data_IF_432886393532
#
_entry.id   IF_432886393532
#
_cell.length_a   1.000
_cell.length_b   1.000
_cell.length_c   1.000
_cell.angle_alpha   90.00
_cell.angle_beta   90.00
_cell.angle_gamma   90.00
#
_symmetry.space_group_name_H-M   'P 1'
#
loop_
_entity.id
_entity.type
_entity.pdbx_description
1 polymer ?
#
# COMPACT_ATOMS: atom_id res chain seq x y z
N UNK A 1 20.19 34.56 -18.87
CA UNK A 1 19.00 34.44 -19.17
C UNK A 1 18.36 33.34 -19.57
N UNK A 2 19.04 32.74 -21.02
CA UNK A 2 19.07 31.53 -21.58
C UNK A 2 19.00 30.44 -20.83
N UNK A 3 19.79 30.55 -19.74
CA UNK A 3 19.83 28.87 -18.74
C UNK A 3 18.63 28.22 -17.85
N UNK A 4 17.85 29.64 -17.48
CA UNK A 4 16.83 29.64 -16.08
C UNK A 4 15.68 29.14 -17.29
N UNK A 5 15.39 29.89 -18.36
CA UNK A 5 14.13 29.02 -19.01
C UNK A 5 14.45 27.46 -19.90
N UNK A 6 15.70 26.98 -19.65
CA UNK A 6 15.92 25.67 -19.73
C UNK A 6 15.27 24.47 -18.34
N UNK A 7 15.76 25.39 -17.50
CA UNK A 7 15.50 24.77 -16.05
C UNK A 7 13.93 24.23 -16.23
N UNK A 8 13.38 25.58 -16.42
CA UNK A 8 11.59 25.73 -16.29
C UNK A 8 11.05 24.75 -17.15
N UNK A 9 11.90 24.51 -18.54
CA UNK A 9 11.17 23.49 -19.40
C UNK A 9 11.19 22.25 -18.57
N UNK A 10 12.32 21.48 -18.64
CA UNK A 10 13.00 20.54 -17.84
C UNK A 10 12.51 20.18 -17.05
N UNK A 11 11.89 21.35 -16.04
CA UNK A 11 10.55 20.76 -15.03
C UNK A 11 9.43 20.38 -15.21
N UNK A 12 8.93 21.03 -16.17
CA UNK A 12 7.61 20.94 -16.89
C UNK A 12 7.76 19.57 -17.56
N UNK A 13 8.66 19.06 -18.08
CA UNK A 13 8.51 17.49 -19.08
C UNK A 13 8.66 16.72 -17.47
N UNK A 14 9.56 16.89 -16.64
CA UNK A 14 9.51 15.67 -16.04
C UNK A 14 7.93 15.53 -14.96
N UNK A 15 7.10 17.02 -14.76
CA UNK A 15 5.57 17.00 -14.19
C UNK A 15 5.24 15.94 -15.16
N UNK A 16 5.22 16.21 -16.41
CA UNK A 16 4.38 15.40 -17.36
C UNK A 16 4.52 14.15 -17.53
N UNK A 17 5.74 13.71 -17.14
CA UNK A 17 6.27 12.19 -17.47
C UNK A 17 5.90 10.98 -15.89
N UNK A 18 5.75 12.00 -14.67
CA UNK A 18 5.13 11.58 -14.05
C UNK A 18 3.45 11.47 -13.66
N UNK A 19 2.98 12.09 -14.79
CA UNK A 19 1.45 12.15 -14.76
C UNK A 19 1.08 11.08 -14.94
N UNK A 20 1.37 9.89 -15.50
CA UNK A 20 0.90 8.57 -15.62
C UNK A 20 -0.17 8.11 -15.94
N UNK A 21 -0.72 7.25 -15.67
CA UNK A 21 -2.18 6.61 -16.06
C UNK A 21 -3.32 6.72 -14.78
N UNK A 22 -2.31 7.70 -13.71
CA UNK A 22 -2.83 7.96 -12.28
C UNK A 22 -4.24 9.10 -12.50
N UNK A 23 -5.00 8.97 -11.91
CA UNK A 23 -6.59 9.72 -12.19
C UNK A 23 -7.01 10.15 -10.39
N UNK A 24 -7.21 11.69 -9.73
CA UNK A 24 -7.56 11.33 -8.90
C UNK A 24 -9.30 10.92 -8.59
N UNK A 25 -9.51 10.53 -7.88
CA UNK A 25 -11.46 10.17 -7.93
C UNK A 25 -11.75 10.43 -6.57
N UNK A 26 -13.36 10.02 -6.13
CA UNK A 26 -13.42 9.92 -5.12
C UNK A 26 -13.71 8.72 -4.55
N UNK A 27 -13.85 8.51 -3.30
CA UNK A 27 -13.98 7.29 -2.78
C UNK A 27 -15.35 6.44 -2.83
N UNK A 28 -16.19 7.40 -3.41
CA UNK A 28 -17.49 6.91 -3.37
C UNK A 28 -17.26 6.14 -4.89
N UNK A 29 -16.39 6.93 -5.76
CA UNK A 29 -16.48 5.57 -6.84
C UNK A 29 -15.24 4.60 -7.20
N UNK A 30 -14.74 4.15 -5.74
CA UNK A 30 -13.94 2.58 -5.71
C UNK A 30 -15.03 1.71 -5.89
N UNK A 31 -14.75 0.27 -5.98
CA UNK A 31 -15.83 -0.92 -5.50
C UNK A 31 -15.94 -0.44 -4.02
N UNK A 32 -17.53 -1.04 -4.14
CA UNK A 32 -17.87 -0.86 -2.51
C UNK A 32 -17.13 -1.46 -1.40
N UNK A 33 -16.87 -2.97 -1.93
CA UNK A 33 -15.70 -3.82 -1.03
C UNK A 33 -14.71 -2.78 -0.34
N UNK A 34 -13.86 -1.96 -1.12
CA UNK A 34 -12.81 -1.12 -0.68
C UNK A 34 -13.18 -0.07 -0.17
N UNK A 35 -14.04 0.37 -0.26
CA UNK A 35 -15.07 1.39 0.87
C UNK A 35 -15.18 0.95 2.16
N UNK A 36 -15.82 -0.49 2.02
CA UNK A 36 -16.26 -0.91 2.80
C UNK A 36 -14.80 -1.35 3.98
N UNK A 37 -13.98 -1.98 3.70
CA UNK A 37 -12.77 -2.07 4.38
C UNK A 37 -11.78 -0.86 4.79
N UNK A 38 -12.35 0.49 3.99
CA UNK A 38 -11.40 1.29 4.57
C UNK A 38 -12.28 1.77 5.77
N UNK A 39 -13.65 1.67 5.91
CA UNK A 39 -14.65 1.96 6.87
C UNK A 39 -14.42 1.00 8.23
N UNK A 40 -14.24 0.05 7.60
CA UNK A 40 -14.09 -1.10 8.69
C UNK A 40 -12.38 -1.03 9.62
N UNK A 41 -11.92 -0.70 9.04
CA UNK A 41 -10.31 -1.27 9.20
C UNK A 41 -9.44 0.39 9.45
N UNK A 42 -10.05 1.34 8.89
CA UNK A 42 -9.14 2.69 8.94
C UNK A 42 -10.33 3.91 9.58
N UNK A 43 -11.35 3.35 10.27
CA UNK A 43 -12.12 4.31 10.71
C UNK A 43 -11.62 5.97 11.22
N UNK A 44 -10.56 5.30 12.06
CA UNK A 44 -10.17 7.02 12.71
C UNK A 44 -8.97 7.58 11.53
N UNK A 45 -8.91 7.08 10.41
CA UNK A 45 -8.20 7.97 9.66
C UNK A 45 -8.96 8.88 8.33
N UNK A 46 -8.18 9.79 8.36
CA UNK A 46 -8.73 10.79 7.78
C UNK A 46 -7.81 10.64 5.87
N UNK A 47 -8.77 10.71 4.81
CA UNK A 47 -8.24 10.11 3.82
C UNK A 47 -8.02 11.79 2.71
N UNK A 48 -6.49 11.89 2.92
CA UNK A 48 -6.17 12.56 2.06
C UNK A 48 -6.40 12.88 0.25
N UNK A 49 -6.11 11.74 -0.39
CA UNK A 49 -6.43 11.56 -1.37
C UNK A 49 -6.92 9.90 -2.15
N UNK A 50 -7.69 9.44 -2.59
CA UNK A 50 -8.34 8.36 -3.59
C UNK A 50 -8.07 8.77 -4.84
N UNK A 51 -6.83 7.86 -5.51
CA UNK A 51 -6.69 8.08 -6.98
C UNK A 51 -6.87 6.47 -7.76
N UNK A 52 -6.79 6.54 -9.06
CA UNK A 52 -6.97 4.71 -9.37
C UNK A 52 -5.93 5.29 -10.73
N UNK A 53 -5.04 4.17 -10.88
CA UNK A 53 -3.89 3.48 -11.73
C UNK A 53 -4.82 2.60 -12.62
N UNK A 54 -4.34 3.08 -13.56
CA UNK A 54 -4.56 2.00 -15.21
C UNK A 54 -3.62 1.48 -15.86
N UNK A 55 -2.62 0.62 -15.21
CA UNK A 55 -1.67 0.09 -16.44
C UNK A 55 -2.69 -1.20 -17.37
N UNK A 56 -2.36 -1.02 -18.52
CA UNK A 56 -2.05 -2.43 -19.23
C UNK A 56 -3.78 -2.68 -19.53
N UNK A 57 -3.91 -3.38 -18.97
CA UNK A 57 -5.35 -3.89 -18.71
C UNK A 57 -6.15 -4.21 -17.32
N UNK A 58 -5.09 -3.61 -16.42
CA UNK A 58 -5.36 -3.69 -14.56
C UNK A 58 -5.69 -1.97 -14.33
N UNK A 59 -7.05 -2.21 -13.50
CA UNK A 59 -7.10 -0.98 -12.74
C UNK A 59 -7.35 -1.62 -11.55
N UNK A 60 -6.12 -0.45 -11.13
CA UNK A 60 -6.17 -0.19 -8.74
C UNK A 60 -6.36 0.83 -8.66
N UNK A 61 -6.48 0.92 -7.30
CA UNK A 61 -7.02 1.77 -6.79
C UNK A 61 -6.37 2.12 -5.59
N UNK A 62 -6.07 3.14 -4.77
CA UNK A 62 -5.00 4.03 -4.12
C UNK A 62 -5.76 4.36 -2.85
N UNK A 63 -5.68 4.53 -1.61
CA UNK A 63 -6.12 5.48 -0.91
C UNK A 63 -5.12 6.23 -0.02
N UNK A 64 -4.86 6.87 0.23
CA UNK A 64 -3.83 7.58 1.14
C UNK A 64 -4.80 8.63 1.76
N UNK A 65 -3.58 8.22 3.37
CA UNK A 65 -4.03 8.63 4.59
C UNK A 65 -3.75 10.10 4.49
N UNK A 66 -3.86 11.09 5.69
CA UNK A 66 -3.29 12.00 6.07
C UNK A 66 -2.24 12.44 6.67
N UNK A 67 -1.58 10.94 7.09
CA UNK A 67 -0.74 10.63 7.93
C UNK A 67 0.45 9.88 7.50
N UNK A 68 -0.43 10.13 6.13
CA UNK A 68 0.83 9.38 4.84
C UNK A 68 0.70 7.31 4.53
N UNK A 69 -0.29 6.75 5.39
CA UNK A 69 -0.23 5.61 5.77
C UNK A 69 -0.93 5.07 4.28
N UNK A 70 -1.11 4.19 3.32
CA UNK A 70 -1.63 4.00 2.01
C UNK A 70 -1.84 2.64 2.22
N UNK A 71 -3.34 2.42 1.39
CA UNK A 71 -3.52 1.22 1.33
C UNK A 71 -4.00 1.03 -0.28
N UNK A 72 -3.31 0.16 -1.20
CA UNK A 72 -3.77 -0.37 -2.06
C UNK A 72 -5.16 -1.42 -2.30
N UNK A 73 -5.81 -1.44 -3.71
CA UNK A 73 -6.66 -2.16 -3.99
C UNK A 73 -6.63 -2.29 -5.26
N UNK A 74 -7.16 -4.50 -5.96
CA UNK A 74 -7.35 -4.34 -7.29
C UNK A 74 -8.71 -3.81 -7.62
N UNK A 75 -8.61 -4.03 -8.94
CA UNK A 75 -10.07 -3.77 -9.62
C UNK A 75 -11.76 -4.64 -9.44
N UNK A 76 -11.37 -5.35 -8.21
CA UNK A 76 -12.24 -5.97 -7.29
C UNK A 76 -12.60 -5.92 -5.88
N UNK A 77 -11.73 -4.54 -5.82
CA UNK A 77 -11.77 -3.95 -4.14
C UNK A 77 -11.33 -5.01 -2.90
N UNK A 78 -10.37 -5.53 -3.38
CA UNK A 78 -9.43 -6.79 -2.59
C UNK A 78 -8.35 -5.76 -2.63
N UNK A 79 -7.59 -5.89 -0.85
CA UNK A 79 -6.63 -4.86 -0.81
C UNK A 79 -5.57 -6.01 -0.99
N UNK A 80 -4.37 -5.10 -2.01
CA UNK A 80 -3.32 -5.84 -2.20
C UNK A 80 -2.11 -5.47 -1.92
N UNK A 81 -1.83 -4.01 -1.34
CA UNK A 81 -0.94 -3.38 -0.61
C UNK A 81 -1.23 -2.86 0.98
N UNK A 82 -0.76 -3.11 2.13
CA UNK A 82 -0.93 -2.06 2.98
C UNK A 82 0.13 -1.37 3.79
N UNK A 83 0.53 -0.18 3.19
CA UNK A 83 1.54 0.44 3.82
C UNK A 83 0.90 1.56 5.08
N UNK A 84 1.67 1.25 6.62
CA UNK A 84 1.22 1.93 7.60
C UNK A 84 2.79 2.51 8.40
N UNK A 85 3.73 2.84 7.87
CA UNK A 85 5.25 3.32 8.07
C UNK A 85 4.54 4.29 8.96
N UNK A 86 3.57 4.81 9.18
CA UNK A 86 3.46 6.08 10.42
C UNK A 86 2.26 5.58 11.12
N UNK A 87 1.96 4.12 11.28
CA UNK A 87 1.24 3.83 12.42
C UNK A 87 1.73 2.25 12.59
N UNK A 88 0.38 1.51 12.09
CA UNK A 88 0.75 -0.18 12.22
C UNK A 88 -0.34 -0.38 11.50
N UNK A 89 0.00 -1.71 10.77
CA UNK A 89 -1.27 -2.63 9.64
C UNK A 89 -1.95 -2.84 11.01
N UNK A 90 -3.37 -2.78 10.81
CA UNK A 90 -4.46 -3.29 11.52
C UNK A 90 -4.27 -4.70 12.23
N UNK A 91 -4.18 -5.37 13.05
CA UNK A 91 -4.39 -6.69 13.50
C UNK A 91 -5.29 -7.48 13.05
N UNK A 92 -6.60 -6.90 12.41
CA UNK A 92 -7.58 -7.96 12.53
C UNK A 92 -7.86 -7.93 10.88
N UNK A 93 -6.90 -6.49 9.80
CA UNK A 93 -6.34 -7.95 8.37
C UNK A 93 -5.25 -8.71 8.06
N UNK A 94 -4.41 -8.85 9.24
CA UNK A 94 -3.13 -9.46 9.42
C UNK A 94 -3.60 -11.26 9.44
N UNK A 95 -3.25 -12.52 8.36
CA UNK A 95 -3.43 -13.60 8.66
C UNK A 95 -2.85 -14.16 9.68
N UNK A 96 -3.88 -14.55 10.98
CA UNK A 96 -3.54 -15.45 12.10
C UNK A 96 -2.05 -15.94 12.16
N UNK A 97 -1.83 -16.57 10.94
CA UNK A 97 -0.69 -17.86 10.78
C UNK A 97 0.54 -16.41 10.64
N UNK A 98 0.82 -15.71 10.04
CA UNK A 98 1.42 -14.14 10.16
C UNK A 98 1.60 -13.72 11.14
N UNK A 99 0.65 -13.45 12.00
CA UNK A 99 0.62 -12.61 13.29
C UNK A 99 1.11 -13.50 14.57
N UNK A 100 0.76 -14.95 14.02
CA UNK A 100 1.64 -15.89 15.17
C UNK A 100 2.93 -16.34 14.98
N UNK A 101 3.33 -16.15 13.71
CA UNK A 101 4.90 -16.25 13.53
C UNK A 101 5.44 -14.72 14.27
N UNK A 102 4.61 -13.81 13.84
CA UNK A 102 5.65 -12.48 14.12
C UNK A 102 6.04 -12.69 15.82
N UNK A 103 4.71 -12.30 16.35
CA UNK A 103 4.42 -12.49 18.03
C UNK A 103 5.15 -13.91 18.75
N UNK A 104 5.87 -14.59 18.14
CA UNK A 104 6.71 -15.91 18.29
C UNK A 104 8.21 -15.57 18.48
N UNK A 105 9.02 -15.39 17.04
CA UNK A 105 9.85 -15.11 16.49
C UNK A 105 10.24 -13.37 16.88
N UNK A 106 9.35 -12.20 17.10
CA UNK A 106 9.58 -10.96 17.39
C UNK A 106 8.85 -10.18 18.09
N UNK A 107 8.40 -10.92 19.58
CA UNK A 107 7.45 -10.39 20.14
C UNK A 107 7.19 -8.96 20.54
N UNK A 108 8.64 -7.78 19.96
CA UNK A 108 8.61 -6.48 20.41
C UNK A 108 8.78 -5.50 18.97
N UNK A 109 8.28 -6.43 17.79
CA UNK A 109 7.94 -5.42 16.39
C UNK A 109 6.66 -5.46 16.14
N UNK A 110 6.43 -4.62 15.66
CA UNK A 110 4.55 -4.22 15.04
C UNK A 110 4.93 -4.35 13.01
N UNK A 111 4.09 -4.96 12.96
CA UNK A 111 3.81 -4.82 11.41
C UNK A 111 3.60 -3.53 10.97
N UNK A 112 4.24 -3.04 10.15
CA UNK A 112 4.39 -1.84 9.54
C UNK A 112 3.66 -2.02 8.13
N UNK A 113 4.17 -3.14 7.13
CA UNK A 113 3.50 -3.10 5.63
C UNK A 113 3.22 -4.42 5.78
N UNK A 114 1.98 -4.81 4.37
CA UNK A 114 1.92 -6.23 4.20
C UNK A 114 1.37 -5.96 3.02
N UNK A 115 1.98 -6.66 1.83
CA UNK A 115 1.91 -6.65 0.74
C UNK A 115 1.39 -8.50 0.12
N UNK A 116 0.63 -8.72 -0.51
CA UNK A 116 0.64 -9.58 -1.62
C UNK A 116 1.00 -9.93 -2.88
N UNK A 117 1.90 -11.22 -2.75
CA UNK A 117 2.72 -11.08 -3.68
C UNK A 117 2.30 -11.77 -4.78
N UNK A 118 2.42 -11.72 -5.84
CA UNK A 118 2.34 -12.53 -7.69
C UNK A 118 1.92 -13.79 -7.28
N UNK A 119 2.67 -14.53 -6.45
CA UNK A 119 2.25 -16.07 -5.91
C UNK A 119 1.25 -16.45 -5.10
N UNK A 120 0.89 -15.57 -4.58
CA UNK A 120 -0.75 -15.19 -3.53
C UNK A 120 0.20 -15.78 -2.33
N UNK A 121 1.27 -15.17 -2.14
CA UNK A 121 2.03 -15.41 -0.46
C UNK A 121 1.96 -13.85 -0.13
N UNK A 122 2.67 -13.61 1.13
CA UNK A 122 2.68 -11.92 1.55
C UNK A 122 4.25 -12.06 1.51
N UNK A 123 4.68 -10.36 1.45
CA UNK A 123 5.64 -9.62 1.93
C UNK A 123 5.50 -8.62 3.55
N UNK A 124 6.10 -9.25 4.42
CA UNK A 124 5.76 -8.72 5.70
C UNK A 124 6.93 -7.87 6.37
N UNK A 125 6.53 -6.60 6.23
CA UNK A 125 7.90 -5.27 6.87
C UNK A 125 7.88 -4.79 8.31
N UNK A 126 8.65 -5.40 9.08
CA UNK A 126 8.57 -5.05 10.74
C UNK A 126 9.34 -3.52 11.06
N UNK A 127 8.63 -3.17 11.99
CA UNK A 127 9.38 -2.09 12.81
C UNK A 127 10.46 -1.82 13.35
N UNK A 128 11.03 -3.20 13.09
CA UNK A 128 12.52 -3.52 13.52
C UNK A 128 13.79 -3.50 12.43
N UNK A 129 12.88 -3.40 10.74
CA UNK A 129 13.48 -3.41 9.92
C UNK A 129 13.90 -4.75 9.19
N UNK A 130 12.87 -5.80 9.69
CA UNK A 130 13.18 -7.08 8.98
C UNK A 130 12.12 -6.71 8.18
N UNK A 131 12.39 -8.00 6.75
CA UNK A 131 11.16 -7.95 5.89
C UNK A 131 11.22 -9.39 5.53
N UNK A 132 10.05 -9.94 5.40
CA UNK A 132 9.55 -11.56 5.44
C UNK A 132 8.87 -11.53 4.27
N UNK A 133 9.44 -12.85 3.61
CA UNK A 133 8.60 -13.28 2.77
C UNK A 133 7.48 -14.70 3.43
N UNK A 134 6.56 -14.88 2.86
CA UNK A 134 5.55 -15.74 3.36
C UNK A 134 5.26 -16.56 1.93
N UNK A 135 4.85 -17.85 1.65
CA UNK A 135 4.26 -18.68 0.87
C UNK A 135 2.54 -18.49 0.37
N UNK A 136 1.91 -18.94 -0.06
CA UNK A 136 0.57 -18.93 0.27
C UNK A 136 0.00 -20.01 1.46
N UNK A 137 0.91 -20.70 1.73
CA UNK A 137 0.58 -21.43 3.19
C UNK A 137 1.37 -20.88 4.30
N UNK A 138 1.45 -19.68 4.45
CA UNK A 138 2.41 -18.92 5.24
C UNK A 138 4.06 -19.87 5.81
N UNK A 139 4.31 -20.41 5.23
CA UNK A 139 6.09 -20.82 5.39
C UNK A 139 6.75 -19.74 4.92
N UNK A 140 7.30 -19.36 5.48
CA UNK A 140 8.71 -18.36 5.39
C UNK A 140 10.07 -18.80 4.13
N UNK A 141 9.79 -18.51 3.75
CA UNK A 141 11.04 -18.50 2.56
C UNK A 141 11.77 -17.60 2.53
N UNK A 142 11.49 -16.15 2.70
CA UNK A 142 13.36 -15.10 2.96
C UNK A 142 12.94 -14.06 3.76
N UNK A 143 14.06 -13.94 4.66
CA UNK A 143 14.13 -13.09 5.90
C UNK A 143 14.90 -11.91 5.17
N UNK A 144 14.68 -10.82 4.82
CA UNK A 144 16.02 -9.68 4.38
C UNK A 144 15.97 -8.43 5.71
N UNK A 145 16.89 -7.58 5.55
CA UNK A 145 16.64 -6.77 6.09
C UNK A 145 17.56 -5.56 5.40
#
# INVERSE_FOLDING_TARGET
>A
MKKIFMWIVLMYINMALWAGNEKPIKITEMPVKAQQFIQNFFPAHSIALAKTDTEFLSKNYDVIFTNGDKVEFDKQGRWTNIDCEHSMVPIAVIPHAIQDYVQKQYPNAKILKIEMTDRKGYDVELSNGLEIEFDKKFNVIDIDR
#
